data_IF_527666574763
#
_entry.id   IF_527666574763
#
_cell.length_a   1.000
_cell.length_b   1.000
_cell.length_c   1.000
_cell.angle_alpha   90.00
_cell.angle_beta   90.00
_cell.angle_gamma   90.00
#
_symmetry.space_group_name_H-M   'P 1'
#
loop_
_entity.id
_entity.type
_entity.pdbx_description
1 polymer ?
#
# COMPACT_ATOMS: atom_id res chain seq x y z
N UNK A 1 -42.52 -3.46 -3.60
CA UNK A 1 -41.43 -4.08 -3.32
C UNK A 1 -40.53 -4.20 -4.63
N UNK A 2 -39.89 -3.02 -4.61
CA UNK A 2 -39.29 -2.61 -5.82
C UNK A 2 -37.92 -3.39 -5.66
N UNK A 3 -37.43 -4.08 -6.33
CA UNK A 3 -36.09 -5.00 -6.68
C UNK A 3 -35.29 -3.76 -7.52
N UNK A 4 -34.16 -2.88 -6.72
CA UNK A 4 -33.17 -2.62 -7.37
C UNK A 4 -32.11 -3.43 -7.28
N UNK A 5 -32.32 -4.08 -8.86
CA UNK A 5 -31.09 -4.36 -9.74
C UNK A 5 -30.05 -3.42 -9.88
N UNK A 6 -28.98 -2.85 -9.20
CA UNK A 6 -27.92 -2.23 -9.93
C UNK A 6 -27.44 -2.66 -11.02
N UNK A 7 -27.26 -2.45 -11.84
CA UNK A 7 -26.88 -2.88 -13.48
C UNK A 7 -25.52 -1.91 -13.52
N UNK A 8 -24.51 -1.95 -13.29
CA UNK A 8 -23.11 -1.20 -13.52
C UNK A 8 -23.07 -1.65 -15.28
N UNK A 9 -23.35 -0.81 -15.95
CA UNK A 9 -22.85 -0.49 -17.42
C UNK A 9 -21.26 -0.52 -17.03
N UNK A 10 -20.83 -1.75 -17.88
CA UNK A 10 -19.59 -1.38 -18.43
C UNK A 10 -19.04 -0.39 -19.24
N UNK A 11 -18.79 0.78 -18.93
CA UNK A 11 -18.04 1.35 -19.64
C UNK A 11 -16.53 1.52 -19.89
N UNK A 12 -15.71 0.28 -20.79
CA UNK A 12 -14.69 0.53 -21.12
C UNK A 12 -13.91 2.01 -21.36
N UNK A 13 -14.08 2.80 -20.61
CA UNK A 13 -13.15 3.63 -20.63
C UNK A 13 -11.71 3.35 -20.22
N UNK A 14 -10.56 3.08 -20.89
CA UNK A 14 -9.32 2.42 -20.37
C UNK A 14 -8.96 4.26 -20.13
N UNK A 15 -9.52 4.09 -18.59
CA UNK A 15 -9.16 5.68 -17.66
C UNK A 15 -7.86 5.08 -17.32
N UNK A 16 -6.90 5.48 -18.01
CA UNK A 16 -5.11 5.62 -17.14
C UNK A 16 -5.52 5.80 -16.24
N UNK A 17 -4.71 4.91 -15.18
CA UNK A 17 -4.61 5.14 -13.84
C UNK A 17 -4.18 6.29 -13.40
N UNK A 18 -4.88 6.81 -12.64
CA UNK A 18 -3.76 8.40 -11.85
C UNK A 18 -2.59 7.82 -11.51
N UNK A 19 -1.49 8.76 -11.78
CA UNK A 19 -0.49 8.25 -11.15
C UNK A 19 -0.50 8.25 -9.48
N UNK A 20 0.49 7.46 -9.24
CA UNK A 20 0.84 7.28 -7.90
C UNK A 20 1.46 8.91 -7.17
N UNK A 21 0.92 9.54 -5.92
CA UNK A 21 1.50 10.55 -5.51
C UNK A 21 0.78 11.97 -5.66
N UNK A 22 -0.37 12.03 -6.40
CA UNK A 22 -1.28 13.19 -6.89
C UNK A 22 -2.29 13.39 -5.76
N UNK A 23 -2.36 12.78 -4.75
CA UNK A 23 -3.36 12.75 -3.90
C UNK A 23 -3.55 14.22 -3.15
N UNK A 24 -3.81 14.70 -3.13
CA UNK A 24 -3.82 16.18 -1.71
C UNK A 24 -5.11 16.16 -1.02
N UNK A 25 -5.20 16.11 0.16
CA UNK A 25 -6.10 16.73 1.02
C UNK A 25 -6.24 18.22 1.43
N UNK A 26 -7.27 18.31 0.76
CA UNK A 26 -7.37 19.79 0.19
C UNK A 26 -8.70 20.28 1.40
N UNK A 27 -9.84 19.39 1.46
CA UNK A 27 -10.90 19.62 2.60
C UNK A 27 -11.15 17.86 3.49
N UNK A 28 -11.10 18.60 4.62
CA UNK A 28 -10.71 17.29 5.99
C UNK A 28 -12.15 16.27 5.83
N UNK A 29 -12.93 17.10 5.51
CA UNK A 29 -14.30 16.55 4.54
C UNK A 29 -14.15 15.24 4.04
N UNK A 30 -13.45 15.20 3.15
CA UNK A 30 -13.00 14.23 2.21
C UNK A 30 -11.92 13.00 2.69
N UNK A 31 -11.56 13.46 3.93
CA UNK A 31 -10.60 12.09 4.55
C UNK A 31 -10.57 10.99 4.37
N UNK A 32 -12.24 10.00 3.87
CA UNK A 32 -12.70 8.68 3.90
C UNK A 32 -12.41 8.95 2.24
N UNK A 33 -12.75 9.62 1.42
CA UNK A 33 -12.44 9.22 -0.30
C UNK A 33 -11.70 8.39 -0.60
N UNK A 34 -10.43 8.20 -0.19
CA UNK A 34 -9.22 7.73 -0.39
C UNK A 34 -9.03 6.64 0.60
N UNK A 35 -8.81 5.70 0.24
CA UNK A 35 -7.65 4.92 1.25
C UNK A 35 -5.76 5.75 1.89
N UNK A 36 -5.47 6.23 0.70
CA UNK A 36 -4.01 7.34 1.20
C UNK A 36 -4.38 8.70 0.37
N UNK A 37 -4.05 9.63 1.48
CA UNK A 37 -3.55 10.79 0.98
C UNK A 37 -2.08 10.92 0.91
N UNK A 38 -1.34 11.47 -0.88
CA UNK A 38 0.10 11.19 -0.59
C UNK A 38 0.97 11.65 -0.04
N UNK A 39 0.39 13.24 0.04
CA UNK A 39 0.89 14.53 0.58
C UNK A 39 -0.37 15.65 1.90
N UNK A 40 0.01 14.94 2.95
CA UNK A 40 -0.21 15.53 3.98
C UNK A 40 0.89 16.26 5.13
N UNK A 41 0.93 17.52 5.05
CA UNK A 41 1.75 17.91 6.16
C UNK A 41 1.71 18.14 7.38
N UNK A 42 2.30 17.46 8.31
CA UNK A 42 2.23 17.62 9.65
C UNK A 42 2.07 18.79 10.31
N UNK A 43 1.04 18.91 11.40
CA UNK A 43 1.34 20.04 12.66
C UNK A 43 1.93 20.22 13.13
N UNK A 44 2.31 21.11 14.25
CA UNK A 44 3.26 21.25 14.98
C UNK A 44 3.43 20.27 16.37
N UNK A 45 1.81 19.62 16.15
CA UNK A 45 1.64 18.89 17.50
C UNK A 45 1.94 17.85 17.12
N UNK A 46 1.75 17.14 15.69
CA UNK A 46 1.89 15.74 15.02
C UNK A 46 3.72 15.55 15.08
N UNK A 47 4.28 16.46 14.80
CA UNK A 47 5.64 16.36 15.14
C UNK A 47 6.54 15.85 16.19
N UNK A 48 5.82 16.66 17.38
CA UNK A 48 6.43 16.57 18.90
C UNK A 48 5.54 15.63 19.60
N UNK A 49 4.41 14.52 18.96
CA UNK A 49 3.84 13.60 19.29
C UNK A 49 5.04 12.86 18.85
N UNK A 50 5.63 12.70 17.49
CA UNK A 50 6.53 11.45 16.66
C UNK A 50 7.17 11.88 17.27
N UNK A 51 7.67 12.76 18.04
CA UNK A 51 9.52 12.81 18.64
C UNK A 51 8.94 12.06 20.21
N UNK A 52 8.05 12.46 20.58
CA UNK A 52 7.70 11.97 21.56
C UNK A 52 7.87 10.51 21.84
N UNK A 53 7.19 10.06 21.01
CA UNK A 53 6.92 8.49 20.59
C UNK A 53 8.05 7.88 20.29
N UNK A 54 8.99 8.33 19.24
CA UNK A 54 10.19 7.84 18.90
C UNK A 54 11.32 8.00 19.98
N UNK A 55 11.00 9.16 21.06
CA UNK A 55 12.33 9.07 22.43
C UNK A 55 11.61 7.73 23.42
N UNK A 56 10.20 7.64 23.41
CA UNK A 56 9.77 6.32 24.41
C UNK A 56 10.35 4.81 23.77
N UNK A 57 10.19 4.93 22.29
CA UNK A 57 10.53 3.63 22.29
C UNK A 57 12.25 3.33 22.19
N UNK A 58 13.10 4.20 22.05
CA UNK A 58 14.49 4.34 22.42
C UNK A 58 14.41 3.66 23.62
N UNK A 59 14.01 4.16 24.72
CA UNK A 59 14.02 4.01 26.50
C UNK A 59 14.12 1.92 26.31
N UNK A 60 13.05 1.96 25.34
CA UNK A 60 12.58 0.15 25.44
C UNK A 60 13.92 -0.39 23.89
N UNK A 61 14.88 0.35 23.73
CA UNK A 61 15.31 -0.08 22.64
C UNK A 61 15.56 -2.04 22.54
N UNK A 62 15.55 -2.47 21.25
CA UNK A 62 15.77 -3.80 21.22
C UNK A 62 17.19 -4.48 21.94
N UNK A 63 17.87 -5.17 22.89
CA UNK A 63 19.10 -5.60 23.00
C UNK A 63 19.81 -5.97 21.80
N UNK A 64 21.37 -5.70 22.09
CA UNK A 64 22.12 -5.93 20.66
C UNK A 64 22.20 -6.98 20.29
N UNK A 65 21.62 -7.85 21.05
CA UNK A 65 22.06 -9.80 20.53
C UNK A 65 20.37 -10.21 19.44
N UNK A 66 19.58 -9.54 20.24
CA UNK A 66 18.38 -9.79 19.28
C UNK A 66 18.29 -8.91 17.95
N UNK A 67 18.99 -7.63 18.41
CA UNK A 67 18.86 -6.81 17.07
C UNK A 67 20.03 -7.55 16.25
N UNK A 68 21.05 -8.01 16.67
CA UNK A 68 21.93 -8.77 15.71
C UNK A 68 21.38 -10.00 15.03
N UNK A 69 20.04 -10.81 15.72
CA UNK A 69 19.92 -12.24 15.01
C UNK A 69 18.79 -12.11 14.17
N UNK A 70 17.96 -10.90 14.11
CA UNK A 70 17.18 -10.28 13.50
C UNK A 70 18.00 -9.94 12.04
N UNK A 71 19.03 -9.04 11.85
CA UNK A 71 19.56 -8.93 11.11
C UNK A 71 20.94 -10.16 10.24
N UNK A 72 21.09 -10.99 10.89
CA UNK A 72 21.83 -12.21 10.21
C UNK A 72 20.43 -13.14 9.79
N UNK A 73 19.54 -13.67 9.94
CA UNK A 73 18.37 -14.47 9.68
C UNK A 73 17.19 -13.76 8.78
N UNK A 74 17.53 -12.72 8.23
CA UNK A 74 16.12 -11.80 7.72
C UNK A 74 14.85 -12.90 7.08
N UNK A 75 15.64 -13.85 6.26
CA UNK A 75 14.82 -14.95 5.74
C UNK A 75 13.94 -15.90 6.54
N UNK A 76 14.47 -15.83 7.42
CA UNK A 76 13.85 -17.04 8.73
C UNK A 76 13.04 -15.86 9.38
N UNK A 77 12.86 -14.57 9.59
CA UNK A 77 11.77 -13.90 10.55
C UNK A 77 11.14 -13.44 9.61
N UNK A 78 11.39 -13.21 8.17
CA UNK A 78 10.06 -13.26 7.24
C UNK A 78 9.20 -14.70 7.31
N UNK A 79 10.14 -15.64 7.16
CA UNK A 79 9.16 -17.05 7.04
C UNK A 79 8.40 -17.47 8.04
N UNK A 80 8.65 -17.32 9.51
CA UNK A 80 7.90 -17.47 10.34
C UNK A 80 6.82 -16.08 10.34
N UNK A 81 7.03 -15.15 10.32
CA UNK A 81 6.03 -14.48 10.06
C UNK A 81 4.85 -14.79 8.81
N UNK A 82 5.18 -15.05 7.82
CA UNK A 82 4.07 -15.53 6.84
C UNK A 82 3.46 -16.78 7.04
N UNK A 83 4.26 -17.44 7.94
CA UNK A 83 3.52 -18.93 8.47
C UNK A 83 2.39 -18.42 9.47
N UNK A 84 2.80 -17.66 10.37
CA UNK A 84 1.38 -16.75 10.68
C UNK A 84 0.56 -16.07 10.38
N UNK A 85 0.30 -15.68 9.26
CA UNK A 85 0.04 -14.28 8.54
C UNK A 85 -0.59 -14.48 7.40
N UNK A 86 -0.99 -16.05 6.81
CA UNK A 86 -0.67 -16.35 5.62
C UNK A 86 -2.52 -15.39 4.56
N UNK A 87 -2.95 -14.70 5.01
CA UNK A 87 -3.93 -14.05 4.55
C UNK A 87 -4.64 -12.60 4.62
N UNK A 88 -3.43 -11.79 5.60
CA UNK A 88 -3.57 -10.50 5.51
C UNK A 88 -3.25 -9.35 4.74
N UNK A 89 -1.87 -10.15 3.92
CA UNK A 89 -0.95 -9.20 3.33
C UNK A 89 -0.99 -9.12 1.92
N UNK A 90 -2.15 -10.01 1.33
CA UNK A 90 -1.85 -10.72 -0.32
C UNK A 90 -3.46 -9.71 -0.82
N UNK A 91 -3.85 -8.48 -0.58
CA UNK A 91 -4.92 -8.26 -1.21
C UNK A 91 -4.62 -7.97 -2.42
N UNK A 92 -5.36 -8.14 -3.82
CA UNK A 92 -5.38 -7.75 -4.78
C UNK A 92 -4.29 -6.60 -5.19
N UNK A 93 -3.34 -6.63 -5.10
CA UNK A 93 -2.32 -5.87 -5.80
C UNK A 93 -2.94 -5.25 -7.28
N UNK A 94 -3.72 -4.13 -7.47
CA UNK A 94 -4.53 -3.78 -8.38
C UNK A 94 -3.13 -2.75 -9.05
N UNK A 95 -2.50 -2.03 -8.10
CA UNK A 95 -1.55 -0.78 -7.84
C UNK A 95 -0.25 -1.62 -8.84
N UNK A 96 0.33 -2.98 -8.45
CA UNK A 96 1.34 -2.96 -9.10
C UNK A 96 1.83 -3.26 -10.13
N UNK A 97 0.90 -3.21 -11.13
CA UNK A 97 1.20 -3.22 -12.71
C UNK A 97 0.73 -1.59 -12.87
N UNK A 98 0.66 -0.39 -12.00
CA UNK A 98 0.39 1.34 -12.51
C UNK A 98 2.18 1.40 -12.18
N UNK A 99 3.09 0.69 -11.05
CA UNK A 99 3.81 1.27 -10.83
C UNK A 99 4.98 0.59 -11.60
N UNK A 100 5.06 -0.59 -11.97
CA UNK A 100 5.84 -1.69 -12.44
C UNK A 100 5.01 -1.79 -13.83
N UNK A 101 4.69 -1.39 -14.82
CA UNK A 101 3.85 -1.78 -16.08
C UNK A 101 4.57 -3.09 -17.14
N UNK A 102 5.63 -3.24 -16.95
CA UNK A 102 6.84 -4.32 -17.53
C UNK A 102 6.35 -6.00 -16.83
N UNK A 103 5.37 -5.75 -15.90
CA UNK A 103 5.31 -7.30 -15.31
C UNK A 103 3.60 -7.67 -15.47
N UNK A 104 3.21 -6.77 -16.79
CA UNK A 104 2.28 -6.85 -17.73
C UNK A 104 2.72 -8.05 -18.55
N UNK A 105 2.72 -8.82 -18.45
CA UNK A 105 3.26 -10.49 -19.49
C UNK A 105 2.20 -10.74 -20.10
N UNK A 106 0.80 -10.14 -19.22
CA UNK A 106 -0.41 -10.74 -20.42
C UNK A 106 -0.79 -9.89 -21.39
N UNK A 107 -0.01 -7.93 -21.51
CA UNK A 107 -0.16 -7.31 -22.96
C UNK A 107 0.81 -7.54 -23.90
N UNK A 108 2.11 -8.23 -23.31
CA UNK A 108 2.96 -8.61 -24.28
C UNK A 108 2.95 -9.75 -25.31
N UNK A 109 2.21 -10.70 -24.43
CA UNK A 109 1.65 -11.60 -25.58
C UNK A 109 1.08 -11.50 -26.91
N UNK A 110 -0.30 -10.25 -26.87
CA UNK A 110 -0.98 -9.95 -27.34
C UNK A 110 -0.42 -8.89 -28.52
N UNK A 111 0.68 -8.36 -28.46
CA UNK A 111 1.78 -7.67 -28.95
C UNK A 111 2.89 -8.72 -29.70
N UNK A 112 2.82 -10.30 -29.50
CA UNK A 112 3.71 -10.90 -30.15
C UNK A 112 3.05 -11.67 -31.01
N UNK A 113 1.36 -12.09 -31.00
CA UNK A 113 0.91 -12.60 -31.86
C UNK A 113 0.49 -11.92 -33.11
N UNK A 114 0.98 -10.67 -33.50
CA UNK A 114 0.90 -10.02 -34.93
C UNK A 114 2.25 -10.43 -35.95
N UNK A 115 2.83 -11.45 -35.55
CA UNK A 115 4.04 -11.83 -36.91
C UNK A 115 3.72 -13.61 -37.06
#
# INVERSE_FOLDING_TARGET
>A
MEDVQQQCSDVNVVEKRKQFGTRYLTDESETFNFNAWDSVEWSDEQKAEAEAKVAEQHLHALNTNAAKNLLQNPNQQWQTFYEKHEQKFFMNRNWILTEFPELDTLNKVSDLLYF
#
